data_IF_843641273248
#
_entry.id   IF_843641273248
#
_cell.length_a   1.000
_cell.length_b   1.000
_cell.length_c   1.000
_cell.angle_alpha   90.00
_cell.angle_beta   90.00
_cell.angle_gamma   90.00
#
_symmetry.space_group_name_H-M   'P 1'
#
loop_
_entity.id
_entity.type
_entity.pdbx_description
1 polymer ?
#
# COMPACT_ATOMS: atom_id res chain seq x y z
N UNK A 1 49.88 -34.92 -9.80
CA UNK A 1 48.90 -35.38 -8.71
C UNK A 1 47.47 -35.24 -9.30
N UNK A 2 46.77 -35.74 -10.06
CA UNK A 2 45.76 -35.81 -10.56
C UNK A 2 44.41 -34.98 -9.74
N UNK A 3 44.05 -34.69 -9.75
CA UNK A 3 43.15 -33.07 -9.07
C UNK A 3 41.92 -34.20 -9.51
N UNK A 4 41.18 -34.51 -8.52
CA UNK A 4 39.95 -35.17 -8.70
C UNK A 4 39.17 -35.01 -9.19
N UNK A 5 38.03 -35.15 -10.76
CA UNK A 5 37.66 -34.28 -11.84
C UNK A 5 36.59 -33.58 -11.02
N UNK A 6 35.74 -34.89 -9.98
CA UNK A 6 34.36 -34.60 -9.64
C UNK A 6 34.58 -33.90 -8.26
N UNK A 7 35.71 -33.71 -7.63
CA UNK A 7 35.71 -32.36 -6.34
C UNK A 7 35.95 -31.35 -6.83
N UNK A 8 36.57 -30.57 -8.30
CA UNK A 8 36.36 -29.92 -9.14
C UNK A 8 34.86 -29.49 -9.60
N UNK A 9 34.76 -30.21 -9.72
CA UNK A 9 33.26 -30.11 -10.65
C UNK A 9 31.95 -29.70 -9.77
N UNK A 10 32.24 -29.92 -8.33
CA UNK A 10 31.42 -29.51 -7.30
C UNK A 10 31.54 -28.43 -6.80
N UNK A 11 33.12 -27.82 -7.24
CA UNK A 11 33.17 -26.35 -6.92
C UNK A 11 32.77 -25.18 -7.66
N UNK A 12 32.67 -25.94 -9.06
CA UNK A 12 32.36 -24.79 -10.29
C UNK A 12 31.12 -23.73 -9.84
N UNK A 13 30.13 -24.61 -9.12
CA UNK A 13 29.10 -23.29 -9.30
C UNK A 13 29.73 -22.21 -7.73
N UNK A 14 30.03 -22.36 -6.83
CA UNK A 14 30.50 -21.99 -5.94
C UNK A 14 31.56 -20.46 -6.64
N UNK A 15 32.55 -21.16 -7.49
CA UNK A 15 33.86 -20.56 -7.82
C UNK A 15 32.86 -19.33 -9.11
N UNK A 16 31.86 -19.65 -9.77
CA UNK A 16 31.51 -18.73 -10.74
C UNK A 16 30.88 -17.47 -9.92
N UNK A 17 30.29 -17.59 -8.69
CA UNK A 17 29.82 -16.97 -7.40
C UNK A 17 31.41 -15.94 -7.23
N UNK A 18 32.31 -16.81 -6.92
CA UNK A 18 33.35 -15.77 -6.53
C UNK A 18 32.86 -16.16 -4.84
N UNK A 19 32.78 -17.36 -4.06
CA UNK A 19 31.55 -17.60 -3.01
C UNK A 19 33.02 -19.05 -2.81
N UNK A 20 33.94 -19.33 -3.01
CA UNK A 20 34.95 -20.04 -2.95
C UNK A 20 36.31 -19.56 -1.89
N UNK A 21 36.71 -20.79 -1.16
CA UNK A 21 37.72 -20.44 0.37
C UNK A 21 38.89 -20.06 -0.59
N UNK A 22 39.73 -19.57 -0.35
CA UNK A 22 41.17 -18.89 -1.36
C UNK A 22 42.43 -20.42 -1.12
N UNK A 23 41.73 -21.71 -0.92
CA UNK A 23 42.37 -22.67 -0.69
C UNK A 23 42.18 -23.30 -2.17
N UNK A 24 40.42 -23.62 -2.15
CA UNK A 24 39.63 -24.50 -3.04
C UNK A 24 40.09 -23.12 -4.85
N UNK A 25 39.45 -21.96 -4.24
CA UNK A 25 39.75 -20.88 -5.25
C UNK A 25 40.80 -21.64 -6.44
N UNK A 26 42.42 -21.61 -5.76
CA UNK A 26 43.64 -21.96 -6.75
C UNK A 26 43.32 -23.30 -7.43
N UNK A 27 42.55 -24.15 -6.90
CA UNK A 27 42.81 -25.57 -7.60
C UNK A 27 41.61 -25.90 -9.09
N UNK A 28 40.52 -24.87 -9.02
CA UNK A 28 39.42 -24.85 -10.40
C UNK A 28 40.53 -24.27 -11.75
N UNK A 29 41.04 -22.92 -11.38
CA UNK A 29 41.65 -21.86 -12.91
C UNK A 29 42.90 -23.37 -13.53
N UNK A 30 43.88 -24.45 -12.85
CA UNK A 30 44.33 -25.63 -13.43
C UNK A 30 43.63 -26.51 -13.84
N UNK A 31 42.59 -27.04 -13.00
CA UNK A 31 41.72 -28.17 -13.56
C UNK A 31 41.17 -27.34 -15.33
N UNK A 32 40.48 -26.01 -15.52
CA UNK A 32 39.81 -25.56 -16.26
C UNK A 32 40.49 -25.89 -17.56
N UNK A 33 41.86 -25.28 -17.52
CA UNK A 33 42.84 -25.83 -18.62
C UNK A 33 42.92 -26.97 -19.41
N UNK A 34 42.68 -27.93 -18.62
CA UNK A 34 43.06 -29.75 -18.80
C UNK A 34 42.00 -30.34 -19.20
N UNK A 35 40.73 -29.57 -18.80
CA UNK A 35 39.26 -30.29 -18.73
C UNK A 35 38.92 -29.64 -19.73
N UNK A 36 37.97 -29.72 -21.17
CA UNK A 36 37.03 -28.92 -21.61
C UNK A 36 35.84 -29.24 -20.91
N UNK A 37 35.12 -30.05 -20.77
CA UNK A 37 33.90 -30.36 -19.75
C UNK A 37 33.65 -29.35 -18.69
N UNK A 38 34.89 -29.51 -17.58
CA UNK A 38 34.49 -28.55 -16.54
C UNK A 38 34.42 -26.79 -17.11
N UNK A 39 35.42 -26.72 -17.98
CA UNK A 39 35.72 -25.42 -18.49
C UNK A 39 34.09 -25.18 -19.14
N UNK A 40 33.53 -25.58 -19.87
CA UNK A 40 32.45 -25.20 -20.83
C UNK A 40 31.26 -25.45 -19.27
N UNK A 41 31.36 -26.05 -18.61
CA UNK A 41 30.07 -25.38 -17.77
C UNK A 41 30.21 -24.32 -16.74
N UNK A 42 31.70 -24.29 -16.41
CA UNK A 42 31.84 -23.02 -15.45
C UNK A 42 31.97 -22.06 -16.12
N UNK A 43 31.74 -22.05 -18.00
CA UNK A 43 31.32 -20.68 -18.68
C UNK A 43 29.47 -20.79 -18.51
N UNK A 44 29.07 -21.95 -18.23
CA UNK A 44 27.68 -22.07 -17.90
C UNK A 44 27.21 -21.21 -17.13
N UNK A 45 27.88 -21.46 -15.98
CA UNK A 45 27.52 -20.83 -14.71
C UNK A 45 27.78 -19.68 -14.73
N UNK A 46 28.99 -19.12 -15.20
CA UNK A 46 29.57 -17.66 -15.29
C UNK A 46 28.53 -16.77 -15.98
N UNK A 47 27.76 -17.48 -16.98
CA UNK A 47 26.62 -16.65 -17.59
C UNK A 47 25.33 -16.77 -17.30
N UNK A 48 25.21 -17.69 -16.58
CA UNK A 48 23.74 -17.43 -15.00
C UNK A 48 24.42 -16.45 -14.35
N UNK A 49 25.46 -16.28 -13.80
CA UNK A 49 26.01 -15.10 -12.57
C UNK A 49 25.88 -14.14 -13.27
N UNK A 50 26.27 -13.78 -14.52
CA UNK A 50 26.16 -12.67 -15.45
C UNK A 50 24.65 -11.91 -15.67
N UNK A 51 23.46 -13.18 -16.16
CA UNK A 51 22.12 -12.94 -15.88
C UNK A 51 21.81 -12.49 -14.85
N UNK A 52 21.87 -12.75 -14.02
CA UNK A 52 21.58 -12.69 -12.29
C UNK A 52 21.82 -11.09 -11.80
N UNK A 53 23.16 -11.16 -12.09
CA UNK A 53 23.92 -9.48 -11.80
C UNK A 53 23.42 -8.45 -12.35
N UNK A 54 22.19 -8.86 -13.32
CA UNK A 54 21.89 -7.88 -14.26
C UNK A 54 22.81 -7.36 -15.44
N UNK A 55 22.57 -6.46 -16.33
CA UNK A 55 23.47 -5.88 -17.63
C UNK A 55 24.40 -5.03 -16.54
N UNK A 56 25.59 -5.23 -16.35
CA UNK A 56 26.54 -4.44 -16.09
C UNK A 56 26.43 -2.90 -16.69
N UNK A 57 26.78 -1.92 -15.68
CA UNK A 57 26.80 -0.57 -16.06
C UNK A 57 27.51 -0.25 -16.81
N UNK A 58 27.25 0.05 -18.26
CA UNK A 58 28.39 0.09 -19.82
C UNK A 58 29.43 1.49 -18.76
N UNK A 59 30.43 1.26 -18.96
CA UNK A 59 31.61 2.64 -18.24
C UNK A 59 31.19 3.85 -18.46
N UNK A 60 30.36 3.89 -17.74
CA UNK A 60 30.01 5.28 -17.77
C UNK A 60 30.65 6.42 -16.76
N UNK A 61 31.91 7.37 -17.31
CA UNK A 61 33.01 7.79 -16.43
C UNK A 61 32.40 8.19 -15.26
N UNK A 62 33.13 7.74 -13.81
CA UNK A 62 32.93 8.01 -12.64
C UNK A 62 32.01 9.44 -12.11
N UNK A 63 31.22 9.78 -12.54
CA UNK A 63 30.83 10.80 -11.75
C UNK A 63 29.85 10.07 -10.45
N UNK A 64 30.77 10.62 -9.71
CA UNK A 64 30.03 9.79 -8.51
C UNK A 64 28.35 9.94 -8.27
N UNK A 65 28.26 8.44 -8.27
CA UNK A 65 27.03 8.17 -7.65
C UNK A 65 25.97 9.41 -6.65
N UNK A 66 27.15 9.44 -5.81
CA UNK A 66 26.89 10.24 -4.99
C UNK A 66 26.48 11.98 -5.52
N UNK A 67 26.72 12.47 -6.90
CA UNK A 67 26.22 13.82 -7.24
C UNK A 67 24.99 13.62 -7.84
N UNK A 68 24.69 12.58 -8.88
CA UNK A 68 23.33 13.02 -8.98
C UNK A 68 22.52 12.59 -8.29
N UNK A 69 22.82 11.40 -7.04
CA UNK A 69 21.75 10.90 -5.73
C UNK A 69 21.31 12.62 -4.90
N UNK A 70 22.15 13.20 -5.04
CA UNK A 70 22.55 14.57 -3.96
C UNK A 70 21.61 15.57 -5.16
N UNK A 71 21.61 15.88 -6.20
CA UNK A 71 21.16 17.04 -6.93
C UNK A 71 19.67 16.92 -6.88
N UNK A 72 19.40 15.06 -7.34
CA UNK A 72 17.81 14.99 -6.90
C UNK A 72 17.20 14.86 -5.92
N UNK A 73 18.05 14.43 -4.99
CA UNK A 73 17.99 15.12 -3.46
C UNK A 73 17.59 16.75 -2.70
N UNK A 74 18.41 16.95 -3.72
CA UNK A 74 18.07 18.85 -3.25
C UNK A 74 16.92 19.16 -4.35
N UNK A 75 16.55 18.57 -5.79
CA UNK A 75 15.59 18.92 -5.96
C UNK A 75 13.98 18.44 -5.92
N UNK A 76 14.21 17.60 -5.09
CA UNK A 76 12.54 16.49 -4.41
C UNK A 76 12.36 17.40 -3.11
N UNK A 77 11.27 18.01 -3.07
CA UNK A 77 10.59 18.54 -1.58
C UNK A 77 10.95 17.78 -0.19
N UNK A 78 11.79 18.11 0.19
CA UNK A 78 11.48 17.19 2.09
C UNK A 78 10.19 16.52 2.27
N UNK A 79 9.85 15.32 2.14
CA UNK A 79 8.66 14.97 2.92
C UNK A 79 8.31 15.58 4.07
N UNK A 80 6.92 16.45 4.07
CA UNK A 80 6.26 16.87 5.48
C UNK A 80 7.00 16.47 6.61
N UNK A 81 7.41 16.66 7.40
CA UNK A 81 7.47 16.04 9.11
C UNK A 81 6.11 15.93 9.71
N UNK A 82 5.56 15.06 9.71
CA UNK A 82 3.84 14.82 10.45
C UNK A 82 4.68 13.87 11.30
N UNK A 83 3.07 13.61 12.18
CA UNK A 83 3.47 12.87 13.91
C UNK A 83 3.09 11.78 12.93
N UNK A 84 3.64 10.65 13.99
CA UNK A 84 4.17 8.96 13.72
C UNK A 84 2.00 8.54 12.84
N UNK A 85 1.25 8.87 13.30
CA UNK A 85 -0.54 9.30 12.57
C UNK A 85 -0.95 8.92 11.09
N UNK A 86 0.19 10.61 11.24
CA UNK A 86 -0.19 11.58 10.08
C UNK A 86 0.87 10.68 8.64
N UNK A 87 1.95 10.02 9.24
CA UNK A 87 3.15 9.59 8.07
C UNK A 87 2.21 8.52 7.31
N UNK A 88 1.63 7.14 7.23
CA UNK A 88 0.90 7.11 6.05
C UNK A 88 -0.05 7.95 5.42
N UNK A 89 -0.21 8.51 5.55
CA UNK A 89 -1.39 9.53 4.52
C UNK A 89 -0.28 10.00 3.88
N UNK A 90 0.50 10.89 4.50
CA UNK A 90 2.07 11.95 3.98
C UNK A 90 2.48 10.54 2.42
N UNK A 91 2.49 9.15 3.05
CA UNK A 91 3.55 8.24 2.06
C UNK A 91 2.42 8.04 1.38
N UNK A 92 1.33 7.41 1.34
CA UNK A 92 -0.10 7.85 0.01
C UNK A 92 -0.22 8.79 -0.25
N UNK A 93 0.09 9.85 -0.32
CA UNK A 93 -0.03 11.41 -1.62
C UNK A 93 0.89 11.53 -1.73
N UNK A 94 2.21 11.39 -1.37
CA UNK A 94 3.17 10.90 -2.17
C UNK A 94 3.15 10.20 -3.36
N UNK A 95 2.88 8.94 -3.00
CA UNK A 95 2.68 8.05 -4.02
C UNK A 95 1.57 8.33 -5.18
N UNK A 96 0.94 8.76 -4.91
CA UNK A 96 -0.26 9.09 -5.43
C UNK A 96 0.34 10.32 -6.67
N UNK A 97 0.60 11.54 -6.08
CA UNK A 97 1.47 12.49 -7.01
C UNK A 97 2.63 11.63 -7.85
N UNK A 98 3.02 11.00 -7.22
CA UNK A 98 3.99 10.04 -7.79
C UNK A 98 3.84 9.35 -9.33
N UNK A 99 2.18 8.84 -9.75
CA UNK A 99 1.62 8.11 -10.64
C UNK A 99 0.81 9.20 -11.09
N UNK A 100 0.42 10.23 -10.86
CA UNK A 100 -0.71 10.77 -11.45
C UNK A 100 0.41 11.56 -13.19
N UNK A 101 1.68 11.52 -13.33
CA UNK A 101 2.26 12.08 -14.49
C UNK A 101 1.80 10.57 -15.40
N UNK A 102 1.66 9.65 -14.61
CA UNK A 102 1.84 8.36 -16.15
C UNK A 102 0.56 7.98 -16.70
N UNK A 103 -0.78 9.21 -15.81
CA UNK A 103 -2.12 9.54 -16.48
C UNK A 103 -2.28 10.26 -17.71
N UNK A 104 -1.24 11.46 -17.72
CA UNK A 104 -1.34 11.75 -18.98
C UNK A 104 -1.85 11.55 -20.38
N UNK A 105 -3.19 11.85 -20.79
CA UNK A 105 -3.31 11.66 -21.77
C UNK A 105 -4.43 10.10 -21.98
N UNK A 106 -4.51 9.83 -19.92
CA UNK A 106 -5.28 8.65 -20.33
C UNK A 106 -6.44 9.16 -19.25
N UNK A 107 -6.88 9.82 -18.73
CA UNK A 107 -7.77 10.36 -17.75
C UNK A 107 -9.05 9.94 -17.86
N UNK A 108 -9.52 9.74 -18.46
CA UNK A 108 -11.09 9.02 -19.12
C UNK A 108 -10.79 7.49 -19.21
N UNK A 109 -9.32 6.37 -18.44
CA UNK A 109 -9.73 5.29 -18.35
C UNK A 109 -10.68 4.93 -17.40
N UNK A 110 -11.24 3.75 -17.23
CA UNK A 110 -11.95 2.99 -16.25
C UNK A 110 -11.05 2.54 -15.36
N UNK A 111 -11.50 3.03 -13.93
CA UNK A 111 -10.47 2.61 -12.74
C UNK A 111 -11.63 1.42 -11.87
N UNK A 112 -12.61 1.88 -11.26
CA UNK A 112 -13.40 1.10 -10.17
C UNK A 112 -15.12 1.89 -9.87
N UNK A 113 -16.18 1.40 -10.03
CA UNK A 113 -17.53 1.49 -10.20
C UNK A 113 -17.42 2.25 -11.54
N UNK A 114 -17.89 3.50 -11.70
CA UNK A 114 -18.16 3.96 -12.81
C UNK A 114 -17.46 5.35 -13.08
N UNK A 115 -16.34 5.34 -12.30
CA UNK A 115 -15.31 6.12 -12.50
C UNK A 115 -14.11 6.33 -13.29
N UNK A 116 -13.79 7.09 -14.06
CA UNK A 116 -12.19 6.51 -14.61
C UNK A 116 -11.44 7.75 -13.50
N UNK A 117 -10.11 7.84 -14.29
CA UNK A 117 -9.04 8.38 -13.22
C UNK A 117 -9.19 9.52 -12.74
N UNK A 118 -9.88 10.81 -13.33
CA UNK A 118 -10.48 11.84 -13.28
C UNK A 118 -11.06 12.14 -12.22
N UNK A 119 -12.16 10.72 -12.30
CA UNK A 119 -13.46 11.09 -11.09
C UNK A 119 -13.09 10.44 -10.00
N UNK A 120 -11.86 9.33 -9.92
CA UNK A 120 -10.94 8.84 -9.00
C UNK A 120 -10.43 9.76 -7.89
N UNK A 121 -9.59 11.17 -8.71
CA UNK A 121 -9.13 11.82 -7.73
C UNK A 121 -9.90 13.00 -6.99
N UNK A 122 -11.45 13.33 -8.33
CA UNK A 122 -12.37 14.09 -7.65
C UNK A 122 -12.94 13.51 -6.78
N UNK A 123 -12.81 11.96 -6.20
CA UNK A 123 -13.15 11.31 -5.59
C UNK A 123 -12.28 11.56 -4.10
N UNK A 124 -11.41 11.90 -4.26
CA UNK A 124 -10.62 11.64 -3.52
C UNK A 124 -10.54 13.37 -2.75
N UNK A 125 -10.48 14.16 -3.49
CA UNK A 125 -10.80 15.44 -3.05
C UNK A 125 -12.09 15.64 -2.22
N UNK A 126 -13.04 14.89 -2.48
CA UNK A 126 -14.78 15.00 -1.68
C UNK A 126 -13.99 14.11 -0.39
N UNK A 127 -13.52 12.88 -0.48
CA UNK A 127 -13.51 12.21 0.67
C UNK A 127 -12.33 13.11 1.74
N UNK A 128 -11.42 13.50 1.16
CA UNK A 128 -10.72 14.13 2.07
C UNK A 128 -10.79 15.48 2.75
N UNK A 129 -12.33 16.16 2.08
CA UNK A 129 -12.83 17.51 2.37
C UNK A 129 -13.34 17.21 4.14
N UNK A 130 -14.05 16.30 4.16
CA UNK A 130 -14.81 15.90 5.75
C UNK A 130 -13.42 16.44 6.50
N UNK A 131 -12.44 15.76 6.60
CA UNK A 131 -11.47 16.01 7.40
C UNK A 131 -10.85 17.78 7.54
N UNK A 132 -10.76 18.36 6.56
CA UNK A 132 -10.34 19.35 6.04
C UNK A 132 -11.15 20.08 6.72
N UNK A 133 -12.55 19.99 6.50
CA UNK A 133 -13.60 20.97 7.14
C UNK A 133 -13.40 20.97 8.40
N UNK A 134 -13.09 19.63 9.08
CA UNK A 134 -12.97 19.84 10.32
C UNK A 134 -12.07 20.30 11.17
N UNK A 135 -10.83 20.39 10.42
CA UNK A 135 -9.46 21.35 10.77
C UNK A 135 -9.47 22.39 9.93
N UNK A 136 -10.64 22.78 9.84
CA UNK A 136 -10.88 24.65 9.67
C UNK A 136 -10.00 24.66 7.92
N UNK A 137 -10.52 23.80 7.45
CA UNK A 137 -9.62 23.98 5.70
C UNK A 137 -11.24 24.14 5.42
N UNK A 138 -10.52 25.23 4.07
CA UNK A 138 -12.17 25.72 3.63
C UNK A 138 -11.85 24.30 2.04
N UNK A 139 -13.65 24.22 1.72
CA UNK A 139 -13.66 23.63 0.89
C UNK A 139 -13.41 24.40 -0.49
N UNK A 140 -12.77 23.14 -1.60
CA UNK A 140 -12.69 23.57 -2.92
C UNK A 140 -13.70 23.70 -3.68
N UNK A 141 -15.11 22.48 -3.73
CA UNK A 141 -15.75 22.55 -4.63
C UNK A 141 -17.20 23.36 -3.52
N UNK A 142 -17.88 24.16 -4.70
CA UNK A 142 -19.19 24.38 -3.59
C UNK A 142 -19.80 23.40 -2.87
N UNK A 143 -20.91 23.79 -1.86
CA UNK A 143 -21.58 23.00 -0.58
C UNK A 143 -22.73 22.63 -2.01
N UNK A 144 -22.97 21.13 -1.51
CA UNK A 144 -23.95 20.03 -2.34
C UNK A 144 -25.49 20.66 -1.18
N UNK A 145 -26.48 20.82 -1.93
CA UNK A 145 -27.86 20.72 -1.59
C UNK A 145 -27.88 19.08 -0.88
N UNK A 146 -28.07 19.03 0.56
CA UNK A 146 -28.43 17.62 1.36
C UNK A 146 -29.79 17.88 2.28
N UNK A 147 -30.64 16.80 1.25
CA UNK A 147 -31.74 17.05 2.21
C UNK A 147 -32.00 16.96 3.97
N UNK A 148 -33.12 17.91 4.31
CA UNK A 148 -32.86 18.13 6.03
C UNK A 148 -32.99 16.21 6.69
N UNK A 149 -32.46 16.25 7.64
CA UNK A 149 -31.99 14.79 8.46
C UNK A 149 -31.75 13.56 7.02
N UNK A 150 -31.37 13.67 6.36
CA UNK A 150 -30.48 12.97 5.40
C UNK A 150 -29.25 12.11 6.04
N UNK A 151 -29.26 10.69 6.26
CA UNK A 151 -28.17 9.85 6.77
C UNK A 151 -27.31 10.22 6.10
N UNK A 152 -25.59 9.48 7.21
CA UNK A 152 -24.25 10.35 7.01
C UNK A 152 -24.06 9.49 5.40
N UNK A 153 -24.29 7.98 4.76
CA UNK A 153 -24.24 7.94 4.22
C UNK A 153 -24.77 8.47 2.64
N UNK A 154 -25.98 8.63 2.58
CA UNK A 154 -26.21 9.68 1.68
C UNK A 154 -26.46 10.69 1.79
N UNK A 155 -25.62 11.81 2.59
CA UNK A 155 -24.71 12.73 2.42
C UNK A 155 -23.49 12.39 1.61
N UNK A 156 -23.09 11.70 2.02
CA UNK A 156 -21.68 11.43 1.45
C UNK A 156 -21.71 11.23 0.31
N UNK A 157 -22.55 10.11 -0.01
CA UNK A 157 -22.96 9.80 -1.72
C UNK A 157 -22.78 11.14 -2.71
N UNK A 158 -23.90 11.13 -2.01
CA UNK A 158 -24.35 13.01 -2.81
C UNK A 158 -22.76 13.86 -3.10
N UNK A 159 -22.40 14.06 -1.58
CA UNK A 159 -21.24 14.93 -2.18
C UNK A 159 -20.18 14.26 -3.14
N UNK A 160 -19.76 13.49 -2.75
CA UNK A 160 -18.74 12.46 -3.98
C UNK A 160 -19.16 12.88 -5.43
N UNK A 161 -20.89 12.76 -5.59
CA UNK A 161 -21.27 12.74 -6.87
C UNK A 161 -20.98 14.48 -7.53
N UNK A 162 -21.37 15.32 -6.39
CA UNK A 162 -21.37 16.94 -6.54
C UNK A 162 -20.32 17.05 -6.97
N UNK A 163 -18.96 16.87 -5.90
CA UNK A 163 -17.55 16.91 -6.61
C UNK A 163 -17.28 16.30 -7.95
N UNK A 164 -17.91 15.17 -8.30
CA UNK A 164 -16.98 14.62 -9.84
C UNK A 164 -17.73 15.64 -10.72
N UNK A 165 -19.14 16.11 -10.44
CA UNK A 165 -20.00 16.34 -11.67
C UNK A 165 -19.09 17.63 -11.77
N UNK A 166 -18.90 18.57 -10.61
CA UNK A 166 -17.95 20.10 -10.89
C UNK A 166 -16.82 19.74 -11.45
N UNK A 167 -15.91 18.78 -11.11
CA UNK A 167 -14.58 18.80 -11.85
C UNK A 167 -14.25 18.34 -12.93
N UNK A 168 -15.49 17.00 -13.62
CA UNK A 168 -15.93 17.28 -14.77
C UNK A 168 -16.77 18.30 -15.44
N UNK A 169 -16.39 19.39 -15.30
CA UNK A 169 -16.37 20.82 -16.19
C UNK A 169 -14.88 21.27 -15.86
N UNK A 170 -14.05 20.77 -15.57
CA UNK A 170 -12.68 21.37 -15.68
C UNK A 170 -11.42 20.07 -15.61
N UNK A 171 -10.59 21.07 -16.20
CA UNK A 171 -9.31 20.12 -16.55
C UNK A 171 -8.81 19.05 -15.22
N UNK A 172 -8.27 18.13 -15.82
CA UNK A 172 -7.58 16.84 -14.50
C UNK A 172 -6.63 17.46 -13.79
N UNK A 173 -6.25 18.18 -14.42
CA UNK A 173 -4.69 19.09 -14.31
C UNK A 173 -5.34 20.13 -12.86
N UNK A 174 -5.84 20.66 -12.86
CA UNK A 174 -7.14 21.30 -12.13
C UNK A 174 -7.01 20.52 -10.61
N UNK A 175 -8.18 19.37 -11.14
CA UNK A 175 -8.45 18.92 -10.08
C UNK A 175 -7.47 18.24 -9.41
N UNK A 176 -6.41 17.74 -9.70
CA UNK A 176 -5.16 17.36 -9.09
C UNK A 176 -4.65 18.24 -8.40
N UNK A 177 -4.53 19.83 -8.87
CA UNK A 177 -3.74 21.16 -7.87
C UNK A 177 -5.15 21.10 -6.55
N UNK A 178 -6.18 21.28 -7.21
CA UNK A 178 -6.95 20.81 -5.53
C UNK A 178 -7.16 19.74 -4.74
N UNK A 179 -6.59 18.70 -4.96
CA UNK A 179 -6.48 17.85 -4.47
C UNK A 179 -4.97 17.78 -3.80
N UNK A 180 -3.99 17.73 -4.43
CA UNK A 180 -2.81 18.14 -3.94
C UNK A 180 -3.00 19.13 -2.55
N UNK A 181 -3.51 20.49 -3.41
CA UNK A 181 -3.56 21.58 -2.42
C UNK A 181 -3.74 21.45 -0.86
N UNK A 182 -5.46 20.25 -0.64
CA UNK A 182 -6.22 20.29 0.03
C UNK A 182 -5.17 19.26 0.69
N UNK A 183 -4.59 18.16 0.39
CA UNK A 183 -3.66 17.33 0.73
C UNK A 183 -2.39 17.55 1.58
N UNK A 184 -1.84 19.06 0.81
CA UNK A 184 -1.13 19.76 1.40
C UNK A 184 -1.58 20.57 2.95
N UNK A 185 -2.31 21.12 2.84
CA UNK A 185 -3.09 21.93 4.11
C UNK A 185 -3.48 20.90 5.07
N UNK A 186 -4.14 19.41 4.61
CA UNK A 186 -3.94 18.17 5.89
C UNK A 186 -3.06 17.97 6.55
N UNK A 187 -2.02 17.83 5.92
CA UNK A 187 -0.63 17.67 6.58
C UNK A 187 0.10 18.79 7.10
N UNK A 188 -0.21 20.27 6.57
CA UNK A 188 0.29 20.79 7.21
C UNK A 188 -0.26 21.14 8.50
N UNK A 189 -1.54 20.73 9.05
CA UNK A 189 -2.64 20.92 10.14
C UNK A 189 -1.81 20.91 11.19
N UNK A 190 -1.98 21.78 12.51
CA UNK A 190 -1.49 20.79 13.95
C UNK A 190 -1.58 20.03 14.16
N UNK A 191 -3.04 19.00 14.14
CA UNK A 191 -3.45 17.96 14.36
C UNK A 191 -2.41 16.42 13.64
N UNK A 192 -1.84 17.22 12.17
CA UNK A 192 -1.18 16.09 11.52
C UNK A 192 0.43 16.49 12.47
N UNK A 193 0.61 17.42 12.74
CA UNK A 193 2.32 17.80 13.56
C UNK A 193 2.21 17.35 14.79
N UNK A 194 1.09 16.91 15.81
CA UNK A 194 0.66 16.66 17.39
C UNK A 194 -0.20 15.46 17.55
N UNK A 195 0.62 14.46 17.83
CA UNK A 195 -0.11 13.50 18.35
C UNK A 195 -1.24 13.83 19.31
N UNK A 196 -1.19 14.52 20.61
CA UNK A 196 -1.91 15.13 21.88
C UNK A 196 -2.77 15.76 21.20
N UNK A 197 -3.00 16.66 20.36
CA UNK A 197 -3.54 17.46 19.55
C UNK A 197 -4.65 16.75 18.35
N UNK A 198 -4.06 15.24 17.88
CA UNK A 198 -4.67 14.65 17.24
C UNK A 198 -5.91 13.13 18.24
N UNK A 199 -5.28 13.42 19.03
CA UNK A 199 -5.95 12.16 20.56
C UNK A 199 -7.54 12.48 20.99
N UNK A 200 -7.80 13.46 19.94
CA UNK A 200 -9.40 13.80 20.29
C UNK A 200 -10.54 13.66 19.63
N UNK A 201 -11.48 12.34 20.07
CA UNK A 201 -12.13 11.81 19.44
C UNK A 201 -13.68 12.38 18.77
N UNK A 202 -13.44 12.67 17.10
CA UNK A 202 -14.82 13.23 16.30
C UNK A 202 -15.61 12.54 15.90
N UNK A 203 -16.76 12.81 15.13
CA UNK A 203 -17.46 11.85 14.40
C UNK A 203 -17.29 12.65 12.94
N UNK A 204 -16.74 11.18 11.92
CA UNK A 204 -16.90 11.89 10.55
C UNK A 204 -17.37 10.54 9.76
N UNK A 205 -18.26 11.01 8.75
CA UNK A 205 -19.08 9.82 7.94
C UNK A 205 -19.36 8.46 9.21
N UNK A 206 -20.51 8.77 10.12
CA UNK A 206 -20.75 7.70 10.90
C UNK A 206 -19.96 7.32 11.88
N UNK A 207 -18.46 7.12 11.52
CA UNK A 207 -17.57 6.75 12.86
C UNK A 207 -16.86 7.75 13.48
N UNK A 208 -17.42 7.25 15.13
CA UNK A 208 -16.68 8.36 16.19
C UNK A 208 -15.07 7.62 16.21
N UNK A 209 -13.82 8.43 16.15
CA UNK A 209 -12.75 8.07 15.69
C UNK A 209 -11.52 9.41 16.43
N UNK A 210 -10.80 8.76 16.96
CA UNK A 210 -9.63 9.93 17.15
C UNK A 210 -9.27 10.69 15.79
N UNK A 211 -8.97 11.85 16.21
CA UNK A 211 -8.21 12.71 14.64
C UNK A 211 -7.06 12.18 13.76
N UNK A 212 -5.81 11.33 14.75
CA UNK A 212 -5.19 10.42 14.04
C UNK A 212 -5.68 9.30 13.31
N UNK A 213 -7.03 8.65 13.92
CA UNK A 213 -7.47 7.51 12.96
C UNK A 213 -7.97 8.03 11.76
N UNK A 214 -8.70 9.02 12.08
CA UNK A 214 -9.01 9.76 10.41
C UNK A 214 -7.90 9.84 9.05
N UNK A 215 -6.59 10.53 9.57
CA UNK A 215 -5.92 10.31 9.19
C UNK A 215 -5.03 9.33 8.24
N UNK A 216 -5.06 7.94 9.17
CA UNK A 216 -5.17 6.83 9.03
C UNK A 216 -6.27 6.35 7.84
N UNK A 217 -7.09 6.39 8.31
CA UNK A 217 -8.34 6.05 7.31
C UNK A 217 -8.38 6.86 5.95
N UNK A 218 -7.97 8.06 5.50
CA UNK A 218 -7.65 9.13 4.45
C UNK A 218 -6.29 8.32 3.98
N UNK A 219 -5.39 7.81 4.56
CA UNK A 219 -4.31 7.12 3.54
C UNK A 219 -4.45 5.72 3.70
N UNK A 220 -5.81 5.09 3.79
CA UNK A 220 -6.24 3.93 3.35
C UNK A 220 -6.94 4.22 1.93
N UNK A 221 -8.03 4.94 2.24
CA UNK A 221 -8.14 5.79 0.88
C UNK A 221 -7.75 6.27 -0.34
N UNK A 222 -6.66 7.15 -0.01
CA UNK A 222 -5.41 7.23 -0.91
C UNK A 222 -4.52 6.27 -1.58
N UNK A 223 -4.66 5.43 -0.64
CA UNK A 223 -3.63 4.06 -1.04
C UNK A 223 -4.35 3.04 -1.94
N UNK A 224 -5.58 3.25 -1.33
CA UNK A 224 -6.16 1.96 -2.14
C UNK A 224 -7.03 1.78 -3.56
N UNK A 225 -7.01 3.90 -3.97
CA UNK A 225 -7.03 4.69 -5.18
C UNK A 225 -5.75 4.73 -5.93
N UNK A 226 -5.20 4.60 -5.13
CA UNK A 226 -3.23 4.33 -5.79
C UNK A 226 -3.42 3.30 -6.78
N UNK A 227 -3.52 2.34 -6.11
CA UNK A 227 -3.24 1.12 -6.44
C UNK A 227 -4.46 0.78 -7.56
N UNK A 228 -5.89 0.86 -7.40
CA UNK A 228 -6.69 0.84 -8.30
C UNK A 228 -6.07 1.65 -9.50
N UNK A 229 -5.98 3.12 -10.11
CA UNK A 229 -5.55 3.26 -10.96
C UNK A 229 -4.17 2.78 -11.41
N UNK A 230 -3.20 2.38 -10.76
CA UNK A 230 -2.08 1.73 -11.28
C UNK A 230 -2.60 0.16 -12.26
N UNK A 231 -3.52 -0.52 -11.82
CA UNK A 231 -3.86 -1.47 -11.83
C UNK A 231 -4.45 -1.45 -13.48
N UNK A 232 -5.39 -0.02 -13.48
CA UNK A 232 -5.92 0.52 -14.50
C UNK A 232 -4.95 1.67 -15.96
N UNK A 233 -3.89 1.46 -15.38
CA UNK A 233 -3.08 2.25 -16.40
C UNK A 233 -1.92 1.13 -16.64
N UNK A 234 -2.18 -0.33 -16.04
CA UNK A 234 -1.30 -1.18 -16.69
C UNK A 234 0.29 -0.84 -15.62
N UNK A 235 -0.13 -0.27 -14.10
CA UNK A 235 1.60 0.18 -13.55
C UNK A 235 1.77 -0.73 -12.52
N UNK A 236 2.26 -1.25 -11.85
CA UNK A 236 2.78 -2.18 -10.46
C UNK A 236 3.04 -0.57 -9.67
N UNK A 237 1.89 -0.80 -8.63
CA UNK A 237 1.90 0.39 -7.44
C UNK A 237 2.93 -0.94 -6.22
N UNK A 238 3.75 -0.16 -5.47
CA UNK A 238 4.19 -0.91 -4.23
C UNK A 238 3.42 -0.88 -3.01
N UNK A 239 2.95 -2.15 -2.57
CA UNK A 239 2.10 -1.48 -1.18
C UNK A 239 2.82 -0.47 0.19
N UNK A 240 2.08 0.02 0.30
CA UNK A 240 2.32 0.37 1.83
C UNK A 240 3.99 0.02 2.19
N UNK A 241 4.57 1.05 2.45
CA UNK A 241 5.98 0.54 3.50
C UNK A 241 5.45 -0.44 4.92
N UNK A 242 5.85 -1.24 5.20
CA UNK A 242 5.24 -2.43 6.23
C UNK A 242 5.08 -1.79 7.58
N UNK A 243 5.91 -0.60 8.31
CA UNK A 243 5.45 0.27 9.11
C UNK A 243 3.98 0.88 9.13
N UNK A 244 3.31 1.40 8.06
CA UNK A 244 2.41 2.65 7.41
C UNK A 244 1.62 1.10 7.11
N UNK A 245 1.58 0.18 6.61
CA UNK A 245 0.54 -1.32 6.48
C UNK A 245 -0.02 -1.97 7.90
N UNK A 246 0.98 -2.05 8.70
CA UNK A 246 0.38 -2.27 10.22
C UNK A 246 -0.70 -1.17 10.49
N UNK A 247 -0.13 -0.45 10.22
CA UNK A 247 -1.26 1.00 10.86
C UNK A 247 -2.83 0.36 10.58
N UNK A 248 -2.70 0.75 9.20
CA UNK A 248 -4.19 0.24 8.18
C UNK A 248 -4.83 -0.90 8.94
N UNK A 249 -3.83 -1.97 8.86
CA UNK A 249 -4.61 -3.32 9.57
C UNK A 249 -4.63 -3.47 10.83
N UNK A 250 -3.99 -2.63 12.25
CA UNK A 250 -4.57 -2.09 13.20
C UNK A 250 -5.82 -1.67 13.20
N UNK A 251 -6.19 -0.29 12.35
CA UNK A 251 -7.34 0.15 12.43
C UNK A 251 -8.61 -0.80 11.94
N UNK A 252 -8.40 -1.06 10.29
CA UNK A 252 -9.28 -2.37 9.75
C UNK A 252 -9.88 -3.51 10.63
N UNK A 253 -8.59 -3.77 11.82
CA UNK A 253 -9.18 -4.94 12.99
C UNK A 253 -9.85 -4.32 14.06
N UNK A 254 -9.75 -2.80 13.93
CA UNK A 254 -10.41 -2.15 15.20
C UNK A 254 -11.68 -2.17 14.97
N UNK A 255 -12.44 -1.42 13.46
CA UNK A 255 -13.38 -0.82 12.96
C UNK A 255 -14.00 -2.25 12.51
N UNK A 256 -13.46 -3.05 11.83
CA UNK A 256 -13.66 -4.67 11.81
C UNK A 256 -14.47 -5.57 13.62
N UNK A 257 -13.91 -5.39 14.49
CA UNK A 257 -14.13 -6.00 15.84
C UNK A 257 -15.43 -5.07 15.95
N UNK A 258 -15.96 -3.60 16.19
CA UNK A 258 -16.84 -2.68 16.26
C UNK A 258 -17.90 -3.04 15.08
N UNK A 259 -17.54 -3.52 14.17
CA UNK A 259 -19.10 -3.71 13.05
C UNK A 259 -19.50 -5.41 13.39
N UNK A 260 -18.54 -6.27 13.85
CA UNK A 260 -18.99 -7.38 14.21
C UNK A 260 -19.71 -7.50 15.17
N UNK A 261 -19.70 -6.95 16.80
CA UNK A 261 -20.01 -6.30 17.68
C UNK A 261 -20.10 -7.28 18.75
N UNK A 262 -20.02 -7.33 19.82
CA UNK A 262 -19.74 -7.99 21.11
C UNK A 262 -20.91 -9.67 20.89
N UNK A 263 -21.88 -9.51 20.41
CA UNK A 263 -22.11 -11.12 20.08
C UNK A 263 -22.26 -11.94 18.79
N UNK A 264 -21.47 -11.43 18.25
CA UNK A 264 -20.97 -12.21 17.00
C UNK A 264 -20.07 -13.43 18.13
N UNK A 265 -20.01 -14.78 16.87
CA UNK A 265 -19.22 -15.73 17.58
C UNK A 265 -17.97 -15.45 17.18
N UNK A 266 -16.84 -15.59 18.59
CA UNK A 266 -15.75 -15.77 18.97
C UNK A 266 -14.53 -15.97 17.79
N UNK A 267 -13.77 -15.37 16.90
CA UNK A 267 -12.88 -15.89 16.05
C UNK A 267 -11.66 -15.38 16.10
N UNK A 268 -10.39 -16.30 16.39
CA UNK A 268 -9.14 -15.78 16.85
C UNK A 268 -8.67 -15.11 15.18
N UNK A 269 -8.40 -14.35 15.08
CA UNK A 269 -8.02 -13.73 14.26
C UNK A 269 -6.61 -13.03 13.88
N UNK A 270 -6.00 -13.59 13.12
CA UNK A 270 -4.60 -13.60 13.04
C UNK A 270 -4.24 -12.52 11.28
N UNK A 271 -3.13 -12.05 11.31
CA UNK A 271 -2.39 -11.32 10.31
C UNK A 271 -1.16 -12.04 10.35
N UNK A 272 -0.62 -12.78 9.13
CA UNK A 272 0.42 -13.10 8.70
C UNK A 272 1.82 -12.09 9.25
N UNK A 273 2.57 -12.68 10.00
CA UNK A 273 4.18 -11.90 10.33
C UNK A 273 3.65 -10.69 11.56
N UNK A 274 2.63 -10.59 12.08
CA UNK A 274 1.82 -9.99 13.36
C UNK A 274 1.35 -10.44 14.13
N UNK A 275 0.46 -9.50 14.46
CA UNK A 275 -0.24 -9.66 15.94
C UNK A 275 -1.96 -10.55 15.57
N UNK A 276 -1.93 -10.98 16.40
CA UNK A 276 -3.91 -11.38 16.66
C UNK A 276 -4.93 -11.05 17.83
N UNK A 277 -5.77 -10.90 17.24
CA UNK A 277 -7.28 -10.43 17.47
C UNK A 277 -8.17 -11.49 18.40
N UNK A 278 -8.86 -11.04 19.18
CA UNK A 278 -9.92 -12.04 19.29
C UNK A 278 -11.52 -10.96 18.80
N UNK A 279 -11.58 -11.22 17.21
CA UNK A 279 -13.18 -10.81 17.14
C UNK A 279 -14.59 -11.21 17.35
N UNK A 280 -15.53 -10.58 17.81
CA UNK A 280 -16.94 -11.07 18.68
C UNK A 280 -16.67 -10.93 19.68
N UNK A 281 -17.72 -11.91 20.24
CA UNK A 281 -17.69 -12.28 22.08
C UNK A 281 -16.17 -12.35 22.77
N UNK A 282 -15.96 -11.76 23.89
CA UNK A 282 -14.76 -11.75 24.55
C UNK A 282 -15.45 -13.05 26.22
N UNK A 283 -16.78 -13.53 25.91
CA UNK A 283 -17.22 -14.12 27.32
C UNK A 283 -17.51 -16.08 26.88
N UNK A 284 -17.43 -15.96 25.34
CA UNK A 284 -17.30 -17.17 24.72
C UNK A 284 -15.74 -17.48 24.02
N UNK A 285 -15.76 -18.99 24.81
CA UNK A 285 -14.47 -19.96 23.77
C UNK A 285 -14.38 -19.44 22.52
N UNK A 286 -13.03 -18.93 21.88
CA UNK A 286 -13.44 -18.98 20.36
C UNK A 286 -13.52 -20.16 19.84
N UNK A 287 -14.16 -19.95 18.61
CA UNK A 287 -14.56 -21.37 18.45
C UNK A 287 -14.29 -21.27 16.39
N UNK A 288 -13.27 -20.72 16.06
CA UNK A 288 -12.58 -20.71 15.23
C UNK A 288 -11.15 -20.16 14.71
N UNK A 289 -10.28 -20.13 14.16
CA UNK A 289 -9.07 -19.49 13.60
C UNK A 289 -9.18 -19.28 12.35
N UNK A 290 -8.88 -17.99 11.71
CA UNK A 290 -8.77 -16.98 10.56
C UNK A 290 -7.60 -16.05 10.52
N UNK A 291 -6.63 -16.54 9.59
CA UNK A 291 -5.12 -16.23 9.33
C UNK A 291 -5.38 -15.15 7.69
N UNK A 292 -4.94 -14.22 7.27
CA UNK A 292 -5.13 -13.67 6.17
C UNK A 292 -3.67 -13.04 5.94
N UNK A 293 -2.94 -12.69 4.82
CA UNK A 293 -2.44 -12.06 4.36
C UNK A 293 -2.23 -10.25 4.93
N UNK A 294 -1.48 -9.67 5.04
CA UNK A 294 -2.19 -8.07 5.87
C UNK A 294 -2.36 -6.63 4.43
N UNK A 295 -1.88 -7.44 3.21
CA UNK A 295 -2.52 -6.57 1.91
C UNK A 295 -3.49 -7.26 1.53
N UNK A 296 -3.59 -8.86 1.47
CA UNK A 296 -5.44 -9.48 1.04
C UNK A 296 -6.31 -8.95 2.31
N UNK A 297 -5.91 -8.96 3.27
CA UNK A 297 -7.21 -8.33 4.58
C UNK A 297 -7.20 -6.27 3.94
N UNK A 298 -6.66 -5.64 3.42
CA UNK A 298 -6.64 -4.39 3.13
C UNK A 298 -7.33 -4.31 1.91
N UNK A 299 -7.38 -5.60 0.78
CA UNK A 299 -7.90 -5.93 -0.35
C UNK A 299 -9.38 -6.01 0.14
N UNK A 300 -9.26 -6.53 0.92
CA UNK A 300 -11.07 -7.32 1.49
C UNK A 300 -11.60 -6.31 1.86
N UNK A 301 -11.22 -5.45 2.98
CA UNK A 301 -12.17 -4.33 3.80
C UNK A 301 -11.86 -3.39 2.63
N UNK A 302 -11.37 -2.86 1.68
CA UNK A 302 -12.00 -1.80 0.98
C UNK A 302 -12.59 -2.78 -0.53
N UNK A 303 -13.04 -3.37 -0.17
CA UNK A 303 -13.98 -4.39 -1.13
C UNK A 303 -13.61 -4.68 -2.16
N UNK A 304 -11.80 -4.78 -2.58
CA UNK A 304 -11.03 -5.59 -3.74
C UNK A 304 -11.12 -6.88 -4.18
N UNK A 305 -11.41 -7.40 -2.93
CA UNK A 305 -11.86 -8.94 -2.62
C UNK A 305 -13.47 -9.32 -1.96
N UNK A 306 -13.56 -10.19 -2.66
CA UNK A 306 -14.91 -10.76 -2.12
C UNK A 306 -14.78 -11.77 -0.90
N UNK A 307 -15.69 -12.28 -0.01
CA UNK A 307 -15.63 -13.10 1.11
C UNK A 307 -14.50 -14.52 0.41
N UNK A 308 -15.44 -14.55 -0.88
CA UNK A 308 -14.99 -16.18 -1.30
C UNK A 308 -13.64 -16.12 -2.46
N UNK A 309 -13.15 -14.99 -2.56
CA UNK A 309 -12.05 -14.80 -3.62
C UNK A 309 -10.80 -14.51 -2.85
N UNK A 310 -11.01 -13.90 -1.18
CA UNK A 310 -9.81 -13.54 -0.47
C UNK A 310 -8.93 -14.95 0.41
N UNK A 311 -7.11 -14.97 -0.41
CA UNK A 311 -6.81 -16.30 -0.31
C UNK A 311 -6.89 -15.95 1.55
N UNK A 312 -6.92 -17.59 2.31
CA UNK A 312 -7.45 -17.38 3.82
C UNK A 312 -7.02 -18.83 4.36
N UNK A 313 -6.53 -18.55 5.71
CA UNK A 313 -6.24 -19.92 6.29
C UNK A 313 -7.50 -19.93 7.23
N UNK A 314 -8.04 -21.12 7.57
CA UNK A 314 -9.15 -21.42 8.66
C UNK A 314 -9.09 -22.93 9.39
N UNK A 315 -9.70 -22.20 10.38
CA UNK A 315 -10.13 -24.07 11.06
C UNK A 315 -11.11 -23.92 12.09
N UNK A 316 -11.51 -24.39 12.16
CA UNK A 316 -12.60 -24.63 13.19
C UNK A 316 -14.16 -24.20 12.65
N UNK A 317 -15.05 -23.34 13.66
CA UNK A 317 -16.60 -23.30 12.81
C UNK A 317 -16.24 -21.99 11.80
N UNK A 318 -16.92 -23.19 10.44
CA UNK A 318 -16.93 -22.18 9.30
C UNK A 318 -17.91 -21.60 8.81
N UNK A 319 -18.94 -21.63 9.74
CA UNK A 319 -19.97 -20.43 9.71
C UNK A 319 -19.38 -18.65 10.44
N UNK A 320 -18.72 -19.09 11.60
CA UNK A 320 -17.82 -17.74 11.95
C UNK A 320 -17.20 -17.26 11.34
N UNK A 321 -16.08 -18.18 10.68
CA UNK A 321 -15.36 -17.37 9.86
C UNK A 321 -15.77 -16.80 8.23
N UNK A 322 -16.75 -17.20 7.93
CA UNK A 322 -17.42 -17.02 6.59
C UNK A 322 -18.19 -15.57 7.20
N UNK A 323 -18.99 -15.19 8.71
CA UNK A 323 -19.26 -13.72 9.14
C UNK A 323 -18.23 -13.16 9.19
N UNK A 324 -17.01 -13.26 9.59
CA UNK A 324 -15.76 -12.15 9.65
C UNK A 324 -15.37 -11.65 8.20
N UNK A 325 -15.27 -12.98 7.32
CA UNK A 325 -15.24 -12.45 5.96
C UNK A 325 -16.23 -11.32 5.51
N UNK A 326 -17.16 -12.13 5.07
CA UNK A 326 -18.29 -11.00 4.68
C UNK A 326 -18.60 -9.91 5.52
N UNK A 327 -18.42 -9.58 7.21
CA UNK A 327 -18.13 -8.44 7.27
C UNK A 327 -17.71 -7.51 7.21
N UNK A 328 -16.05 -8.10 7.24
CA UNK A 328 -14.53 -7.17 6.67
C UNK A 328 -15.09 -6.71 4.96
N UNK A 329 -15.41 -7.74 4.06
CA UNK A 329 -16.01 -7.01 2.76
C UNK A 329 -17.08 -5.85 2.85
N UNK A 330 -18.22 -6.43 3.52
CA UNK A 330 -19.08 -5.46 3.86
C UNK A 330 -18.78 -3.89 4.53
N UNK A 331 -17.33 -3.56 4.92
CA UNK A 331 -17.02 -2.48 5.15
C UNK A 331 -16.27 -1.38 3.96
N UNK A 332 -16.53 -2.00 2.93
CA UNK A 332 -16.07 -0.89 1.90
C UNK A 332 -17.10 0.48 1.41
N UNK A 333 -16.63 0.92 2.53
CA UNK A 333 -17.00 2.40 3.03
C UNK A 333 -15.98 3.31 2.11
N UNK A 334 -15.05 2.62 1.41
CA UNK A 334 -14.16 3.65 1.12
C UNK A 334 -14.46 3.63 -0.82
#
# INVERSE_FOLDING_TARGET
>A
MTTDHDGVRDLLAAWAFGALEPADERTVPPHLAECESCAAQAERWRRTVRLLDGPRSYDTPERPASDVLSAVLRTRPGAPRVAAHAAPYAAAVAGLKALLPEAAGRWGTPVVHDWDVHATIAHLLAADEHLARLLGIDARVPPSTIADGAGWTEAWSRRTEDVIAHEYGRSPDETVADWSAQADALLASPEALDAERAAHAVTLMGARLPVADHFVVRAFEAWIHTDDIGRALGLAVPPPPEQHLWQLVRLAVRILGLALGPTAPPVLFAVTGGEEWVLGSEDEPVRAELVLDPLDFCLLIGGRHTADEVPHGATGDRTAVRNVLERAASLAWL
#
